data_IF_096864355308
#
_entry.id   IF_096864355308
#
_cell.length_a   1.000
_cell.length_b   1.000
_cell.length_c   1.000
_cell.angle_alpha   90.00
_cell.angle_beta   90.00
_cell.angle_gamma   90.00
#
_symmetry.space_group_name_H-M   'P 1'
#
loop_
_entity.id
_entity.type
_entity.pdbx_description
1 polymer ?
#
# COMPACT_ATOMS: atom_id res chain seq x y z
N UNK A 1 -7.06 -12.19 1.52
CA UNK A 1 -6.62 -10.70 2.12
C UNK A 1 -6.01 -11.10 2.98
N UNK A 2 -5.06 -9.99 3.41
CA UNK A 2 -4.50 -10.35 4.36
C UNK A 2 -4.00 -8.46 5.06
N UNK A 3 -4.10 -8.73 6.38
CA UNK A 3 -3.75 -7.15 7.03
C UNK A 3 -2.30 -6.67 6.71
N UNK A 4 -1.73 -5.35 6.34
CA UNK A 4 -0.56 -5.68 6.27
C UNK A 4 -0.05 -4.03 7.09
N UNK A 5 0.73 -3.82 7.73
CA UNK A 5 0.96 -2.44 8.73
C UNK A 5 1.66 -1.52 7.82
N UNK A 6 1.12 -0.55 7.69
CA UNK A 6 2.46 0.97 7.42
C UNK A 6 2.86 1.69 8.59
N UNK A 7 4.03 1.77 8.34
CA UNK A 7 4.71 2.55 9.64
C UNK A 7 4.66 4.28 9.46
N UNK A 8 4.49 4.89 10.22
CA UNK A 8 4.48 6.76 10.26
C UNK A 8 5.57 6.95 9.05
N UNK A 9 5.28 7.85 8.31
CA UNK A 9 6.42 8.50 7.54
C UNK A 9 5.95 10.16 6.97
N UNK A 10 7.26 10.64 5.91
CA UNK A 10 6.83 11.78 5.86
C UNK A 10 6.76 11.82 4.46
N UNK A 11 5.55 12.52 4.16
CA UNK A 11 4.56 12.64 2.38
C UNK A 11 5.23 14.14 2.49
N UNK A 12 4.57 13.79 0.88
CA UNK A 12 4.63 15.34 0.58
C UNK A 12 3.04 15.62 -0.28
N UNK A 13 2.16 16.97 -0.01
CA UNK A 13 0.98 17.26 -0.65
C UNK A 13 1.19 17.63 -1.89
N UNK A 14 1.00 16.38 -2.81
CA UNK A 14 0.80 16.81 -4.40
C UNK A 14 0.31 18.16 -5.01
N UNK A 15 -0.38 18.56 -4.52
CA UNK A 15 -0.88 20.25 -4.97
C UNK A 15 0.07 21.20 -4.18
N UNK A 16 0.59 21.37 -3.33
CA UNK A 16 1.79 22.62 -2.75
C UNK A 16 3.50 21.70 -2.47
N UNK A 17 3.73 20.85 -2.22
CA UNK A 17 4.43 20.10 -2.22
C UNK A 17 5.39 20.07 -0.88
N UNK A 18 4.43 20.81 -0.36
CA UNK A 18 5.10 20.92 1.58
C UNK A 18 5.07 19.54 2.51
N UNK A 19 5.69 19.29 3.02
CA UNK A 19 6.12 18.31 4.08
C UNK A 19 4.73 18.12 4.61
N UNK A 20 4.09 16.56 4.98
CA UNK A 20 3.28 16.27 5.97
C UNK A 20 3.22 14.84 6.14
N UNK A 21 3.17 14.84 7.87
CA UNK A 21 3.54 13.41 8.53
C UNK A 21 2.25 12.74 7.99
N UNK A 22 1.97 10.88 7.48
CA UNK A 22 1.20 10.45 7.53
C UNK A 22 1.85 9.59 8.91
N UNK A 23 0.81 9.52 9.68
CA UNK A 23 0.97 8.28 10.70
C UNK A 23 0.83 7.03 10.25
N UNK A 24 0.66 6.35 11.03
CA UNK A 24 1.12 4.58 11.11
C UNK A 24 -0.65 3.96 10.37
N UNK A 25 -0.73 3.02 9.86
CA UNK A 25 -1.57 2.75 9.63
C UNK A 25 -1.98 1.19 9.11
N UNK A 26 -2.99 0.43 9.46
CA UNK A 26 -3.40 -0.93 8.84
C UNK A 26 -4.05 -0.82 7.19
N UNK A 27 -3.67 -1.53 6.55
CA UNK A 27 -4.11 -1.57 5.10
C UNK A 27 -4.36 -2.88 4.87
N UNK A 28 -5.78 -2.90 3.61
CA UNK A 28 -5.99 -4.33 3.26
C UNK A 28 -5.00 -4.86 2.10
N UNK A 29 -4.37 -5.47 2.22
CA UNK A 29 -3.84 -6.36 1.22
C UNK A 29 -4.35 -7.50 0.64
N UNK A 30 -4.45 -6.97 -0.72
CA UNK A 30 -4.77 -8.38 -1.57
C UNK A 30 -4.05 -9.45 -2.10
N UNK A 31 -4.21 -10.58 -1.75
CA UNK A 31 -2.91 -11.81 -1.75
C UNK A 31 -3.94 -12.68 -2.78
N UNK A 32 -3.29 -12.30 -4.30
CA UNK A 32 -4.28 -12.93 -5.53
C UNK A 32 -3.62 -14.80 -5.16
N UNK A 33 -4.54 -15.57 -5.21
CA UNK A 33 -4.10 -17.38 -5.23
C UNK A 33 -3.31 -17.78 -5.94
N UNK A 34 -2.53 -18.51 -6.19
CA UNK A 34 -2.10 -19.25 -7.43
C UNK A 34 -2.34 -19.34 -9.29
N UNK A 35 -3.40 -19.57 -8.75
CA UNK A 35 -4.14 -19.93 -10.39
C UNK A 35 -4.13 -18.51 -10.77
N UNK A 36 -4.72 -17.20 -10.08
CA UNK A 36 -4.63 -15.90 -10.87
C UNK A 36 -3.54 -15.12 -11.01
N UNK A 37 -2.17 -15.90 -10.22
CA UNK A 37 -1.26 -15.48 -11.05
C UNK A 37 -0.89 -16.31 -12.26
N UNK A 38 -0.66 -17.30 -11.92
CA UNK A 38 -0.09 -18.51 -13.10
C UNK A 38 -1.11 -17.77 -14.82
N UNK A 39 -2.20 -17.60 -14.32
CA UNK A 39 -3.08 -16.92 -15.55
C UNK A 39 -2.85 -15.86 -16.56
N UNK A 40 -1.90 -14.75 -15.91
CA UNK A 40 -2.06 -13.88 -15.97
C UNK A 40 -0.78 -13.53 -16.53
N UNK A 41 0.53 -14.16 -16.02
CA UNK A 41 2.20 -13.90 -15.81
C UNK A 41 2.23 -15.09 -17.49
N UNK A 42 1.81 -15.47 -17.98
CA UNK A 42 2.24 -16.45 -19.41
C UNK A 42 3.25 -15.76 -20.57
#
# INVERSE_FOLDING_TARGET
LKVAERPARTGRNPSTGAAIEIAAKKVIKFVPAKVLTDSINK
#
